data_IF_600381383289
#
_entry.id   IF_600381383289
#
_cell.length_a   1.000
_cell.length_b   1.000
_cell.length_c   1.000
_cell.angle_alpha   90.00
_cell.angle_beta   90.00
_cell.angle_gamma   90.00
#
_symmetry.space_group_name_H-M   'P 1'
#
loop_
_entity.id
_entity.type
_entity.pdbx_description
1 polymer ?
#
# COMPACT_ATOMS: atom_id res chain seq x y z
N UNK A 1 36.30 -2.08 83.27
CA UNK A 1 34.95 -2.48 82.23
C UNK A 1 34.56 -1.75 81.63
N UNK A 2 35.25 -1.29 80.33
CA UNK A 2 34.32 -0.58 79.24
C UNK A 2 35.73 -0.71 78.21
N UNK A 3 35.54 -1.37 76.63
CA UNK A 3 36.43 -2.25 75.65
C UNK A 3 36.87 -0.70 75.06
N UNK A 4 37.99 -1.69 74.73
CA UNK A 4 38.56 -0.90 73.77
C UNK A 4 38.38 -1.15 72.09
N UNK A 5 37.75 -0.01 72.05
CA UNK A 5 37.19 -0.06 69.92
C UNK A 5 38.60 0.11 69.61
N UNK A 6 38.75 -0.67 68.47
CA UNK A 6 39.77 -1.10 67.75
C UNK A 6 39.51 -0.24 66.62
N UNK A 7 40.15 0.86 66.21
CA UNK A 7 40.24 1.72 65.29
C UNK A 7 40.95 1.03 64.15
N UNK A 8 40.67 -0.02 63.63
CA UNK A 8 40.88 -0.59 62.01
C UNK A 8 40.93 0.50 60.71
N UNK A 9 42.28 1.00 59.94
CA UNK A 9 42.22 2.21 59.13
C UNK A 9 41.36 1.08 57.63
N UNK A 10 40.78 2.45 57.37
CA UNK A 10 40.23 2.16 56.12
C UNK A 10 41.03 1.21 54.86
N UNK A 11 40.49 0.15 55.03
CA UNK A 11 41.12 -0.46 53.56
C UNK A 11 40.49 -0.42 52.42
N UNK A 12 41.85 -0.04 51.75
CA UNK A 12 41.59 0.51 50.37
C UNK A 12 41.46 -0.13 49.29
N UNK A 13 40.60 -0.45 49.13
CA UNK A 13 39.48 -1.05 47.43
C UNK A 13 40.40 -0.94 46.11
N UNK A 14 40.78 -2.15 46.13
CA UNK A 14 41.74 -2.65 45.30
C UNK A 14 41.00 -2.22 43.70
N UNK A 15 41.54 -1.45 43.26
CA UNK A 15 41.15 -1.07 41.83
C UNK A 15 40.74 -2.16 40.97
N UNK A 16 39.22 -2.32 41.09
CA UNK A 16 39.20 -3.44 39.90
C UNK A 16 39.67 -2.53 38.27
N UNK A 17 40.33 -3.67 37.81
CA UNK A 17 41.12 -2.98 36.37
C UNK A 17 39.51 -3.36 35.64
N UNK A 18 39.28 -1.93 35.04
CA UNK A 18 37.87 -2.02 33.95
C UNK A 18 38.64 -2.35 32.97
N UNK A 19 37.92 -3.75 32.98
CA UNK A 19 38.37 -4.40 31.72
C UNK A 19 37.70 -3.28 30.60
N UNK A 20 38.74 -2.64 29.59
CA UNK A 20 38.15 -2.01 28.35
C UNK A 20 37.88 -3.27 27.39
N UNK A 21 36.65 -3.43 27.27
CA UNK A 21 35.91 -4.23 26.58
C UNK A 21 36.02 -3.83 25.07
N UNK A 22 36.91 -4.24 23.95
CA UNK A 22 37.54 -3.65 23.01
C UNK A 22 36.09 -3.80 22.11
N UNK A 23 35.60 -2.83 21.18
CA UNK A 23 34.72 -2.84 20.21
C UNK A 23 34.65 -3.64 19.52
N UNK A 24 34.65 -5.05 19.59
CA UNK A 24 34.21 -6.14 18.58
C UNK A 24 33.85 -5.72 17.25
N UNK A 25 35.16 -5.11 16.01
CA UNK A 25 34.69 -4.21 14.74
C UNK A 25 33.42 -4.89 13.86
N UNK A 26 33.76 -6.28 14.01
CA UNK A 26 32.85 -7.05 13.14
C UNK A 26 31.64 -7.15 13.01
N UNK A 27 30.88 -7.05 14.46
CA UNK A 27 29.82 -7.32 14.49
C UNK A 27 28.90 -6.17 13.75
N UNK A 28 29.08 -4.80 14.35
CA UNK A 28 28.39 -3.37 14.09
C UNK A 28 28.05 -3.23 12.78
N UNK A 29 28.85 -3.41 11.68
CA UNK A 29 28.54 -3.14 10.07
C UNK A 29 27.24 -4.28 9.38
N UNK A 30 27.27 -5.28 10.15
CA UNK A 30 26.46 -6.51 9.52
C UNK A 30 25.18 -6.26 10.65
N UNK A 31 24.87 -5.85 11.60
CA UNK A 31 23.59 -5.71 12.34
C UNK A 31 23.11 -4.01 11.14
N UNK A 32 23.84 -3.52 11.02
CA UNK A 32 23.59 -1.75 10.35
C UNK A 32 23.23 -2.09 9.33
N UNK A 33 23.65 -3.22 8.03
CA UNK A 33 22.99 -3.97 7.07
C UNK A 33 21.64 -4.47 6.78
N UNK A 34 21.41 -5.61 8.04
CA UNK A 34 20.47 -6.12 8.24
C UNK A 34 19.08 -5.04 9.10
N UNK A 35 19.44 -4.24 9.25
CA UNK A 35 18.58 -2.75 10.46
C UNK A 35 17.93 -2.11 8.88
N UNK A 36 19.12 -1.75 7.94
CA UNK A 36 18.08 -0.83 6.38
C UNK A 36 17.73 -2.36 5.45
N UNK A 37 18.12 -3.78 5.69
CA UNK A 37 17.16 -3.93 4.66
C UNK A 37 16.25 -4.43 5.31
N UNK A 38 15.83 -4.35 6.43
CA UNK A 38 14.66 -4.80 7.12
C UNK A 38 13.44 -3.52 7.33
N UNK A 39 13.75 -1.96 7.17
CA UNK A 39 13.48 -0.67 7.19
C UNK A 39 12.82 -0.88 5.81
N UNK A 40 13.39 -1.59 4.38
CA UNK A 40 12.90 -1.46 3.40
C UNK A 40 11.61 -2.55 2.98
N UNK A 41 12.02 -3.55 3.55
CA UNK A 41 11.08 -4.43 3.45
C UNK A 41 9.88 -3.80 3.99
N UNK A 42 10.07 -3.71 5.18
CA UNK A 42 8.56 -3.03 6.14
C UNK A 42 7.90 -1.83 5.54
N UNK A 43 9.22 -0.92 4.53
CA UNK A 43 8.66 0.14 3.89
C UNK A 43 7.99 -0.81 2.45
N UNK A 44 8.27 -1.17 2.04
CA UNK A 44 7.57 -2.16 0.72
C UNK A 44 6.42 -2.51 0.98
N UNK A 45 6.43 -3.43 2.31
CA UNK A 45 4.93 -3.92 2.45
C UNK A 45 3.88 -3.01 3.00
N UNK A 46 4.28 -1.89 3.70
CA UNK A 46 3.19 -0.54 3.91
C UNK A 46 2.87 -0.17 2.51
N UNK A 47 3.34 0.01 1.70
CA UNK A 47 3.46 0.65 0.28
C UNK A 47 2.14 -0.41 -0.30
N UNK A 48 2.57 -1.66 -0.48
CA UNK A 48 1.85 -2.63 -0.93
C UNK A 48 0.46 -3.14 -0.62
N UNK A 49 0.25 -2.95 1.09
CA UNK A 49 -0.68 -2.66 1.43
C UNK A 49 -1.45 -1.62 1.21
N UNK A 50 -1.06 -0.48 1.19
CA UNK A 50 -1.54 0.83 0.61
C UNK A 50 -2.24 0.58 -0.23
N UNK A 51 -1.57 -0.08 -1.58
CA UNK A 51 -1.59 -0.25 -3.10
C UNK A 51 -3.33 -1.39 -2.90
N UNK A 52 -3.13 -2.23 -2.46
CA UNK A 52 -3.86 -3.31 -2.45
C UNK A 52 -5.59 -2.95 -1.85
N UNK A 53 -5.38 -1.91 -0.62
CA UNK A 53 -6.33 -1.34 0.01
C UNK A 53 -6.92 -0.19 -0.84
N UNK A 54 -6.24 0.41 -1.79
CA UNK A 54 -6.52 1.65 -2.66
C UNK A 54 -7.52 0.71 -4.29
N UNK A 55 -6.50 -0.28 -4.14
CA UNK A 55 -7.61 -1.19 -5.66
C UNK A 55 -8.71 -2.00 -5.17
N UNK A 56 -8.63 -2.56 -3.94
CA UNK A 56 -10.31 -2.47 -3.26
C UNK A 56 -10.61 -2.03 -3.34
N UNK A 57 -11.23 -0.81 -3.08
CA UNK A 57 -11.40 0.59 -3.01
C UNK A 57 -12.32 1.08 -4.22
N UNK A 58 -11.41 1.11 -5.30
CA UNK A 58 -11.52 1.58 -6.65
C UNK A 58 -12.49 0.27 -7.48
N UNK A 59 -12.40 -1.03 -7.23
CA UNK A 59 -13.07 -2.08 -7.66
C UNK A 59 -14.63 -1.85 -7.07
N UNK A 60 -14.22 -1.24 -5.46
CA UNK A 60 -15.84 -1.32 -5.38
C UNK A 60 -16.65 -0.42 -5.70
N UNK A 61 -15.90 0.89 -5.75
CA UNK A 61 -16.43 2.22 -6.68
C UNK A 61 -17.22 1.60 -8.00
N UNK A 62 -16.14 1.02 -8.59
CA UNK A 62 -16.78 0.87 -10.46
C UNK A 62 -17.81 -0.43 -10.21
N UNK A 63 -17.73 -1.30 -9.31
CA UNK A 63 -19.19 -2.09 -9.04
C UNK A 63 -20.30 -1.33 -8.69
N UNK A 64 -20.11 -0.15 -7.59
CA UNK A 64 -21.49 0.47 -7.35
C UNK A 64 -21.82 1.04 -8.46
N UNK A 65 -21.05 2.22 -8.91
CA UNK A 65 -21.37 2.79 -10.17
C UNK A 65 -22.20 2.17 -11.90
N UNK A 66 -21.20 0.97 -11.76
CA UNK A 66 -21.97 -0.18 -12.64
C UNK A 66 -23.18 -0.65 -12.73
N UNK A 67 -24.09 -0.89 -11.05
CA UNK A 67 -24.96 -1.54 -10.35
C UNK A 67 -26.03 -0.73 -10.40
N UNK A 68 -25.59 0.88 -10.46
CA UNK A 68 -26.99 1.88 -9.90
C UNK A 68 -26.88 2.77 -10.93
N UNK A 69 -26.11 3.37 -12.20
CA UNK A 69 -26.37 4.31 -12.59
C UNK A 69 -25.27 3.37 -14.20
N UNK A 70 -24.74 2.64 -14.25
CA UNK A 70 -23.80 2.34 -15.74
C UNK A 70 -23.39 3.59 -15.67
N UNK A 71 -21.96 3.33 -16.15
CA UNK A 71 -20.97 4.51 -16.34
C UNK A 71 -20.40 4.45 -18.06
N UNK A 72 -19.96 5.23 -18.45
CA UNK A 72 -18.96 6.08 -19.51
C UNK A 72 -17.85 5.14 -18.92
N UNK A 73 -17.10 4.34 -19.80
CA UNK A 73 -16.10 3.46 -19.47
C UNK A 73 -15.08 4.16 -20.71
N UNK A 74 -13.93 4.38 -20.91
CA UNK A 74 -13.22 5.49 -21.30
C UNK A 74 -12.33 4.48 -22.11
N UNK A 75 -11.78 2.70 -21.12
CA UNK A 75 -10.95 2.08 -21.23
C UNK A 75 -11.77 1.42 -22.15
N UNK A 76 -11.15 0.57 -23.79
CA UNK A 76 -11.65 -0.06 -24.39
C UNK A 76 -11.31 -1.70 -24.31
N UNK A 77 -10.77 -1.78 -23.19
CA UNK A 77 -10.58 -3.06 -22.27
C UNK A 77 -11.67 -3.73 -21.58
N UNK A 78 -12.00 -2.80 -20.67
CA UNK A 78 -13.07 -2.48 -19.68
C UNK A 78 -13.59 -2.52 -19.87
N UNK A 79 -14.14 -1.71 -21.14
CA UNK A 79 -15.93 -1.63 -22.25
C UNK A 79 -15.57 -3.28 -22.79
N UNK A 80 -14.78 -3.38 -23.62
CA UNK A 80 -14.90 -4.82 -24.12
C UNK A 80 -15.50 -6.12 -22.77
N UNK A 81 -14.97 -5.72 -21.73
CA UNK A 81 -15.06 -7.20 -20.94
C UNK A 81 -16.76 -6.89 -19.91
N UNK A 82 -16.94 -5.08 -19.72
CA UNK A 82 -18.17 -5.32 -19.44
C UNK A 82 -19.32 -5.29 -20.50
N UNK A 83 -19.03 -5.15 -21.88
CA UNK A 83 -20.11 -5.84 -22.80
C UNK A 83 -20.16 -7.81 -22.94
N UNK A 84 -19.10 -8.03 -22.46
CA UNK A 84 -19.36 -9.87 -22.82
C UNK A 84 -19.24 -10.39 -21.34
N UNK A 85 -18.60 -9.59 -20.39
CA UNK A 85 -18.54 -10.24 -19.19
C UNK A 85 -19.78 -10.34 -18.26
N UNK A 86 -19.64 -11.12 -17.01
CA UNK A 86 -20.93 -10.28 -15.79
C UNK A 86 -20.04 -10.02 -15.31
N UNK A 87 -20.57 -9.54 -13.74
CA UNK A 87 -19.97 -8.71 -13.11
C UNK A 87 -18.28 -9.41 -12.32
N UNK A 88 -18.67 -10.75 -11.84
CA UNK A 88 -17.69 -11.47 -11.33
C UNK A 88 -16.43 -11.48 -12.39
N UNK A 89 -16.69 -11.85 -13.71
CA UNK A 89 -15.40 -11.72 -14.32
C UNK A 89 -14.37 -10.54 -14.26
N UNK A 90 -15.18 -9.10 -14.21
CA UNK A 90 -14.98 -8.15 -13.99
C UNK A 90 -14.02 -8.07 -12.54
N UNK A 91 -14.63 -8.35 -11.53
CA UNK A 91 -14.16 -8.47 -9.94
C UNK A 91 -12.88 -9.73 -10.20
N UNK A 92 -12.69 -10.56 -10.74
CA UNK A 92 -11.58 -11.52 -11.09
C UNK A 92 -10.68 -10.80 -11.66
N UNK A 93 -10.65 -10.40 -12.81
CA UNK A 93 -9.56 -9.29 -13.77
C UNK A 93 -9.10 -8.35 -13.02
N UNK A 94 -9.92 -7.70 -12.30
CA UNK A 94 -8.91 -6.53 -11.54
C UNK A 94 -7.99 -7.31 -10.56
N UNK A 95 -8.82 -7.84 -9.62
CA UNK A 95 -7.80 -9.05 -8.62
C UNK A 95 -7.03 -9.54 -8.86
N UNK A 96 -6.66 -10.51 -9.87
CA UNK A 96 -5.73 -10.66 -10.67
C UNK A 96 -4.57 -9.71 -11.58
N UNK A 97 -5.07 -8.63 -12.13
CA UNK A 97 -4.16 -7.43 -12.23
C UNK A 97 -3.64 -7.19 -10.92
N UNK A 98 -4.19 -6.43 -10.22
CA UNK A 98 -3.79 -5.94 -9.18
C UNK A 98 -2.73 -7.26 -8.02
N UNK A 99 -3.65 -8.22 -7.76
CA UNK A 99 -2.65 -8.94 -6.98
C UNK A 99 -1.16 -9.41 -8.04
N UNK A 100 -1.31 -9.55 -9.19
CA UNK A 100 0.25 -9.52 -9.56
C UNK A 100 1.04 -8.70 -9.52
N UNK A 101 0.55 -7.36 -9.64
CA UNK A 101 1.31 -6.06 -9.33
C UNK A 101 2.04 -6.44 -7.58
N UNK A 102 1.30 -6.56 -7.09
CA UNK A 102 1.43 -6.66 -5.55
C UNK A 102 2.68 -7.90 -5.02
N UNK A 103 2.33 -8.79 -6.04
CA UNK A 103 2.73 -10.51 -5.83
C UNK A 103 4.30 -9.96 -6.42
N UNK A 104 4.55 -9.27 -7.42
CA UNK A 104 6.14 -9.00 -8.28
C UNK A 104 6.81 -8.03 -7.30
N UNK A 105 5.89 -6.70 -6.86
CA UNK A 105 6.41 -6.05 -5.79
C UNK A 105 7.20 -6.81 -4.78
N UNK A 106 6.07 -7.39 -3.88
CA UNK A 106 6.66 -8.41 -2.67
C UNK A 106 7.58 -9.54 -2.99
N UNK A 107 7.88 -9.89 -4.26
CA UNK A 107 8.93 -10.99 -4.66
C UNK A 107 10.18 -10.45 -5.11
N UNK A 108 10.43 -8.96 -5.32
CA UNK A 108 11.38 -7.85 -5.70
C UNK A 108 11.73 -6.95 -4.65
N UNK A 109 11.14 -7.27 -3.18
CA UNK A 109 11.24 -6.11 -2.15
C UNK A 109 12.45 -5.95 -1.63
N UNK A 110 13.73 -7.07 -1.76
CA UNK A 110 14.52 -6.70 -1.37
C UNK A 110 15.26 -5.72 -2.29
N UNK A 111 15.14 -5.56 -3.52
CA UNK A 111 15.79 -4.20 -4.40
C UNK A 111 15.99 -3.13 -4.28
N UNK A 112 16.70 -2.28 -4.86
CA UNK A 112 16.46 -0.80 -4.66
C UNK A 112 14.92 -0.23 -5.90
N UNK A 113 14.81 -0.79 -6.79
CA UNK A 113 13.81 -1.12 -7.63
C UNK A 113 12.36 -1.12 -7.70
N UNK A 114 12.16 -1.93 -6.21
CA UNK A 114 10.98 -2.89 -6.20
C UNK A 114 10.37 -1.46 -4.91
N UNK A 115 11.31 -0.42 -4.49
CA UNK A 115 10.59 0.56 -3.50
C UNK A 115 10.11 1.51 -4.62
N UNK A 116 10.64 1.81 -5.18
CA UNK A 116 10.66 3.13 -5.99
C UNK A 116 9.41 2.59 -7.05
N UNK A 117 9.28 1.16 -7.67
CA UNK A 117 8.28 0.47 -8.21
C UNK A 117 6.65 0.86 -7.31
N UNK A 118 6.77 0.37 -5.90
CA UNK A 118 6.24 0.72 -5.12
C UNK A 118 5.49 2.28 -4.86
N UNK A 119 6.19 3.04 -4.77
CA UNK A 119 6.35 4.16 -4.58
C UNK A 119 5.72 4.88 -5.95
N UNK A 120 5.83 4.38 -6.49
CA UNK A 120 5.32 4.58 -8.19
C UNK A 120 3.84 4.44 -8.34
N UNK A 121 3.93 3.18 -7.82
CA UNK A 121 2.52 2.35 -8.11
C UNK A 121 1.54 3.03 -6.66
N UNK A 122 1.73 3.65 -5.86
CA UNK A 122 0.88 4.26 -4.83
C UNK A 122 0.40 5.59 -5.46
N UNK A 123 1.49 6.55 -6.12
CA UNK A 123 1.22 7.90 -6.14
C UNK A 123 0.44 7.72 -7.21
N UNK A 124 0.34 6.92 -8.68
CA UNK A 124 -0.38 6.33 -9.93
C UNK A 124 -2.09 6.02 -8.75
N UNK A 125 -2.26 5.09 -8.05
CA UNK A 125 -3.35 4.55 -7.38
C UNK A 125 -3.99 6.13 -6.70
N UNK A 126 -2.99 6.91 -5.77
CA UNK A 126 -3.26 7.95 -5.17
C UNK A 126 -4.22 9.10 -6.67
N UNK A 127 -3.41 9.32 -7.48
CA UNK A 127 -3.69 10.17 -8.66
C UNK A 127 -4.94 9.77 -8.85
N UNK A 128 -5.35 8.55 -9.38
CA UNK A 128 -6.41 7.97 -10.09
C UNK A 128 -7.25 8.13 -8.67
N UNK A 129 -7.26 8.34 -7.52
CA UNK A 129 -8.29 8.46 -6.78
C UNK A 129 -9.09 9.48 -6.47
N UNK A 130 -8.07 10.61 -7.02
CA UNK A 130 -7.89 12.08 -6.78
C UNK A 130 -8.98 12.70 -7.91
N UNK A 131 -8.51 11.44 -9.20
CA UNK A 131 -9.64 11.93 -10.32
C UNK A 131 -10.84 11.31 -10.39
N UNK A 132 -11.04 9.88 -9.89
CA UNK A 132 -12.79 9.78 -9.39
C UNK A 132 -13.05 10.57 -8.87
N UNK A 133 -12.61 11.16 -7.42
CA UNK A 133 -13.43 12.24 -6.35
C UNK A 133 -13.92 13.57 -7.53
N UNK A 134 -13.00 13.38 -8.60
CA UNK A 134 -13.38 14.93 -9.50
C UNK A 134 -15.02 14.36 -10.65
N UNK A 135 -14.23 12.75 -10.79
CA UNK A 135 -15.69 12.43 -11.68
C UNK A 135 -17.07 12.09 -10.95
N UNK A 136 -17.05 11.96 -9.81
CA UNK A 136 -17.97 12.17 -8.91
C UNK A 136 -18.71 13.16 -8.69
N UNK A 137 -17.52 14.35 -8.34
CA UNK A 137 -18.35 15.65 -8.23
C UNK A 137 -18.82 16.35 -9.61
N UNK A 138 -18.48 16.15 -10.87
CA UNK A 138 -18.68 16.04 -11.83
C UNK A 138 -20.10 15.65 -12.21
N UNK A 139 -19.89 14.70 -12.31
CA UNK A 139 -21.56 13.62 -12.14
C UNK A 139 -22.75 14.13 -11.47
N UNK A 140 -22.38 14.30 -11.01
CA UNK A 140 -23.32 14.79 -9.30
C UNK A 140 -23.73 16.16 -10.56
N UNK A 141 -23.49 17.21 -10.86
CA UNK A 141 -23.29 18.44 -10.91
C UNK A 141 -24.16 18.69 -12.27
N UNK A 142 -23.89 17.23 -13.19
CA UNK A 142 -24.44 16.91 -14.27
C UNK A 142 -25.80 16.12 -14.51
N UNK A 143 -25.77 15.40 -13.55
CA UNK A 143 -27.22 14.55 -12.96
C UNK A 143 -28.36 14.64 -13.66
N UNK A 144 -28.60 15.93 -13.34
CA UNK A 144 -30.13 16.21 -14.53
C UNK A 144 -29.81 16.40 -15.66
N UNK A 145 -28.47 16.98 -15.94
CA UNK A 145 -28.63 16.94 -17.80
C UNK A 145 -28.41 15.03 -18.42
N UNK A 146 -27.25 14.71 -17.51
CA UNK A 146 -27.28 13.46 -17.86
C UNK A 146 -28.50 12.35 -18.58
N UNK A 147 -29.63 12.65 -17.80
CA UNK A 147 -30.86 11.75 -18.19
C UNK A 147 -31.31 12.47 -19.14
N UNK A 148 -31.06 13.49 -20.16
CA UNK A 148 -31.58 13.66 -21.30
C UNK A 148 -30.44 13.15 -22.31
N UNK A 149 -29.06 13.83 -21.94
CA UNK A 149 -27.91 12.69 -22.66
C UNK A 149 -27.73 11.26 -23.02
N UNK A 150 -28.07 10.31 -21.37
CA UNK A 150 -28.69 8.68 -21.94
C UNK A 150 -29.65 8.50 -22.91
N UNK A 151 -31.05 9.70 -23.47
CA UNK A 151 -31.51 9.20 -24.71
C UNK A 151 -30.63 9.07 -25.68
N UNK A 152 -29.01 10.20 -26.18
CA UNK A 152 -29.30 10.78 -27.45
C UNK A 152 -27.24 9.49 -27.76
N UNK A 153 -26.72 9.09 -26.23
CA UNK A 153 -25.55 8.76 -26.20
C UNK A 153 -25.98 7.47 -26.15
N UNK A 154 -26.93 6.25 -25.79
CA UNK A 154 -26.98 5.20 -25.46
C UNK A 154 -26.09 3.83 -26.26
N UNK A 155 -25.45 4.07 -27.28
CA UNK A 155 -24.50 3.29 -27.99
C UNK A 155 -23.12 3.57 -26.57
N UNK A 156 -22.97 4.28 -26.28
CA UNK A 156 -21.75 4.42 -25.44
C UNK A 156 -21.96 4.40 -23.57
N UNK A 157 -23.18 3.86 -23.36
CA UNK A 157 -23.90 3.76 -22.01
C UNK A 157 -23.55 2.31 -22.01
N UNK A 158 -22.73 1.75 -20.50
CA UNK A 158 -22.98 0.38 -20.28
C UNK A 158 -23.68 -0.09 -19.03
N UNK A 159 -24.87 -0.79 -18.76
CA UNK A 159 -25.25 -1.39 -17.40
C UNK A 159 -25.40 -2.41 -17.86
N UNK A 160 -24.26 -3.03 -16.48
CA UNK A 160 -24.41 -4.77 -16.01
C UNK A 160 -25.76 -5.17 -16.31
N UNK A 161 -25.82 -6.29 -16.84
CA UNK A 161 -27.10 -7.08 -16.10
C UNK A 161 -26.70 -7.71 -14.82
N UNK A 162 -27.52 -7.62 -13.95
CA UNK A 162 -27.74 -8.64 -12.67
C UNK A 162 -28.44 -9.48 -12.93
N UNK A 163 -27.78 -10.99 -13.27
CA UNK A 163 -28.51 -11.96 -13.81
C UNK A 163 -29.22 -12.34 -12.05
#
# INVERSE_FOLDING_TARGET
MTAALTDLPPQARPAQPRARSLPTPGLAPAAALARSLRRRLVRVWVLVCFVALVSLADLYLTLLHLSHGGMSEGNPLARWLMIHGTPTSLIVWKVAMAGTSCWILLRLARTRSAELGAWLCAAVMLWLGVRWADYVAELQRLAPVIHQLHQIDAGRWIVMQQD
#
